data_IF_476430622795
#
_entry.id   IF_476430622795
#
_cell.length_a   1.000
_cell.length_b   1.000
_cell.length_c   1.000
_cell.angle_alpha   90.00
_cell.angle_beta   90.00
_cell.angle_gamma   90.00
#
_symmetry.space_group_name_H-M   'P 1'
#
loop_
_entity.id
_entity.type
_entity.pdbx_description
1 polymer ?
#
# COMPACT_ATOMS: atom_id res chain seq x y z
N UNK A 1 20.38 4.10 -19.25
CA UNK A 1 21.10 2.63 -18.15
C UNK A 1 20.05 2.62 -17.50
N UNK A 2 19.17 1.02 -17.89
CA UNK A 2 18.68 1.02 -17.24
C UNK A 2 18.77 -0.02 -15.80
N UNK A 3 18.52 0.78 -14.70
CA UNK A 3 19.35 0.08 -13.27
C UNK A 3 18.00 -0.66 -12.95
N UNK A 4 18.33 -2.41 -12.82
CA UNK A 4 17.23 -2.82 -12.46
C UNK A 4 16.47 -2.70 -11.06
N UNK A 5 17.36 -2.01 -10.31
CA UNK A 5 16.80 -2.02 -9.17
C UNK A 5 15.74 0.15 -8.92
N UNK A 6 15.55 0.32 -10.11
CA UNK A 6 15.02 1.66 -10.40
C UNK A 6 13.04 1.35 -10.20
N UNK A 7 12.97 -0.17 -10.31
CA UNK A 7 11.23 0.06 -9.55
C UNK A 7 11.15 -1.27 -8.42
N UNK A 8 10.45 -0.95 -7.79
CA UNK A 8 9.14 -1.92 -6.61
C UNK A 8 8.33 -2.52 -7.08
N UNK A 9 8.10 -3.93 -7.19
CA UNK A 9 6.56 -4.01 -7.49
C UNK A 9 5.79 -3.96 -6.35
N UNK A 10 4.79 -4.04 -6.22
CA UNK A 10 3.86 -4.38 -5.18
C UNK A 10 2.78 -5.61 -5.35
N UNK A 11 2.99 -5.68 -3.70
CA UNK A 11 1.93 -6.91 -3.04
C UNK A 11 0.57 -6.85 -2.86
N UNK A 12 -0.30 -7.41 -2.71
CA UNK A 12 -1.20 -7.74 -2.08
C UNK A 12 -1.21 -8.17 -1.00
N UNK A 13 -1.43 -7.86 0.39
CA UNK A 13 -1.31 -9.07 1.41
C UNK A 13 -2.68 -8.92 2.10
N UNK A 14 -2.96 -8.69 3.49
CA UNK A 14 -4.17 -8.88 4.44
C UNK A 14 -5.26 -8.17 3.69
N UNK A 15 -6.69 -8.45 3.38
CA UNK A 15 -7.76 -7.55 2.97
C UNK A 15 -7.50 -6.72 2.01
N UNK A 16 -6.57 -7.24 0.89
CA UNK A 16 -6.24 -6.24 0.05
C UNK A 16 -7.05 -7.02 -1.51
N UNK A 17 -8.09 -6.53 -2.25
CA UNK A 17 -8.72 -6.91 -3.70
C UNK A 17 -7.84 -6.09 -4.67
N UNK A 18 -6.72 -5.23 -4.82
CA UNK A 18 -5.72 -4.91 -5.58
C UNK A 18 -5.31 -3.73 -5.14
N UNK A 19 -4.30 -3.35 -5.73
CA UNK A 19 -3.40 -2.22 -5.99
C UNK A 19 -2.85 -1.68 -7.58
N UNK A 20 -2.90 -0.21 -7.50
CA UNK A 20 -2.85 0.56 -8.74
C UNK A 20 -1.75 1.35 -7.95
N UNK A 21 -0.78 1.67 -8.40
CA UNK A 21 -0.02 1.07 -9.81
C UNK A 21 0.34 -0.52 -9.31
N UNK A 22 0.77 -1.63 -10.28
CA UNK A 22 1.48 -2.40 -9.91
C UNK A 22 3.41 -2.31 -9.30
N UNK A 23 3.31 -1.44 -10.39
CA UNK A 23 4.82 -1.05 -10.22
C UNK A 23 5.64 0.47 -9.93
N UNK A 24 6.47 0.74 -8.79
CA UNK A 24 6.63 1.60 -8.32
C UNK A 24 8.27 2.03 -8.74
N UNK A 25 8.25 4.02 -8.68
CA UNK A 25 9.73 4.40 -8.81
C UNK A 25 10.31 4.45 -7.30
N UNK A 26 12.02 3.78 -7.60
CA UNK A 26 12.40 4.20 -5.84
C UNK A 26 12.40 5.69 -5.76
N UNK A 27 12.98 6.50 -6.83
CA UNK A 27 13.05 7.76 -6.55
C UNK A 27 11.92 8.99 -6.93
N UNK A 28 11.00 8.25 -6.73
CA UNK A 28 9.90 9.93 -6.39
C UNK A 28 8.52 8.84 -5.53
N UNK A 29 7.57 9.75 -5.12
CA UNK A 29 6.45 9.59 -4.10
C UNK A 29 5.66 9.10 -5.16
N UNK A 30 4.63 8.00 -5.29
CA UNK A 30 3.53 7.60 -5.60
C UNK A 30 2.41 8.11 -4.94
N UNK A 31 0.92 7.67 -5.51
CA UNK A 31 -0.55 7.38 -4.95
C UNK A 31 -0.68 5.86 -5.71
N UNK A 32 -0.67 5.59 -4.59
CA UNK A 32 -1.28 3.95 -4.42
C UNK A 32 -2.82 4.02 -4.41
N UNK A 33 -3.76 3.15 -5.55
CA UNK A 33 -5.32 3.14 -5.86
C UNK A 33 -5.16 2.09 -4.65
N UNK A 34 -5.86 1.60 -3.58
CA UNK A 34 -6.42 0.36 -2.80
C UNK A 34 -7.18 0.29 -3.04
N UNK A 35 -8.25 -1.12 -3.58
CA UNK A 35 -9.58 -1.58 -2.83
C UNK A 35 -9.17 -3.09 -2.15
N UNK A 36 -10.04 -2.59 -1.21
CA UNK A 36 -10.45 -4.04 0.43
C UNK A 36 -10.41 -5.05 -0.66
N UNK A 37 -10.53 -6.38 0.11
CA UNK A 37 -11.33 -7.11 -0.22
C UNK A 37 -12.78 -7.76 0.31
N UNK A 38 -12.66 -7.41 1.55
CA UNK A 38 -14.07 -7.44 2.70
C UNK A 38 -14.06 -6.00 3.61
N UNK A 39 -15.37 -5.47 3.96
CA UNK A 39 -16.11 -4.76 4.92
C UNK A 39 -15.07 -4.39 5.92
N UNK A 40 -14.15 -3.83 6.42
CA UNK A 40 -13.53 -3.64 8.36
C UNK A 40 -13.71 -2.35 8.73
N UNK A 41 -14.05 -2.77 9.77
CA UNK A 41 -14.04 -1.34 10.78
C UNK A 41 -12.49 -1.04 11.88
N UNK A 42 -12.43 0.12 11.72
CA UNK A 42 -11.27 0.31 12.83
C UNK A 42 -10.05 -0.40 11.98
N UNK A 43 -9.29 -0.09 11.17
CA UNK A 43 -8.43 -0.42 10.48
C UNK A 43 -6.87 0.44 10.76
N UNK A 44 -5.98 -0.10 10.21
CA UNK A 44 -4.32 0.22 9.87
C UNK A 44 -4.03 -0.14 8.60
N UNK A 45 -4.16 0.56 7.40
CA UNK A 45 -3.35 0.32 6.20
C UNK A 45 -2.04 0.09 6.57
N UNK A 46 -1.00 -0.65 6.22
CA UNK A 46 0.20 -0.33 6.07
C UNK A 46 0.80 -0.61 4.44
N UNK A 47 1.68 -0.26 4.29
CA UNK A 47 2.54 0.33 3.14
C UNK A 47 4.01 0.68 3.65
N UNK A 48 5.05 -0.55 3.65
CA UNK A 48 6.06 -0.17 3.68
C UNK A 48 6.21 0.32 5.43
N UNK A 49 6.99 1.27 5.34
CA UNK A 49 7.33 2.25 6.75
C UNK A 49 5.89 3.28 7.17
N UNK A 50 4.86 3.13 6.03
CA UNK A 50 4.02 4.32 6.58
C UNK A 50 2.85 3.24 6.69
N UNK A 51 1.62 3.87 7.69
CA UNK A 51 1.18 3.11 8.61
C UNK A 51 0.02 4.50 8.27
N UNK A 52 -1.29 4.05 7.97
CA UNK A 52 -2.66 5.09 8.56
C UNK A 52 -4.03 4.43 9.23
N UNK A 53 -4.00 4.96 9.84
CA UNK A 53 -5.40 4.16 10.70
C UNK A 53 -6.65 5.34 9.48
N UNK A 54 -7.46 4.27 9.41
CA UNK A 54 -9.04 4.55 8.83
C UNK A 54 -10.38 3.98 9.88
N UNK A 55 -11.22 4.73 9.82
CA UNK A 55 -12.37 4.28 10.46
C UNK A 55 -13.13 3.33 10.45
N UNK A 56 -13.00 3.16 8.74
CA UNK A 56 -13.85 1.66 7.83
C UNK A 56 -13.11 1.70 6.73
N UNK A 57 -13.20 0.48 6.08
CA UNK A 57 -13.02 0.45 4.96
C UNK A 57 -14.24 -0.35 4.27
N UNK A 58 -14.26 -0.40 2.89
CA UNK A 58 -15.39 -1.19 2.39
C UNK A 58 -14.89 -1.32 0.58
N UNK A 59 -15.57 -2.84 0.17
CA UNK A 59 -15.15 -3.20 -1.23
C UNK A 59 -15.52 -1.80 -2.28
N UNK A 60 -16.12 -1.59 -2.26
CA UNK A 60 -16.58 -0.24 -3.11
C UNK A 60 -15.83 1.11 -2.93
N UNK A 61 -15.20 1.12 -1.79
CA UNK A 61 -14.73 2.33 -1.87
C UNK A 61 -12.79 2.15 -2.76
N UNK A 62 -12.25 3.09 -3.00
CA UNK A 62 -10.96 2.87 -3.27
C UNK A 62 -10.06 4.09 -2.03
N UNK A 63 -9.37 3.24 -1.49
CA UNK A 63 -8.65 4.41 -0.70
C UNK A 63 -7.45 4.19 -1.10
N UNK A 64 -6.50 6.12 -1.20
CA UNK A 64 -5.97 6.40 -1.43
C UNK A 64 -5.02 7.01 -0.35
N UNK A 65 -3.57 6.12 -0.86
CA UNK A 65 -2.18 6.45 -0.17
C UNK A 65 -0.84 6.99 -0.85
N UNK A 66 -0.48 8.22 -0.65
CA UNK A 66 0.70 8.29 -1.08
C UNK A 66 1.66 8.16 -0.37
N UNK A 67 2.72 7.10 -0.72
CA UNK A 67 3.90 6.34 -0.35
C UNK A 67 5.12 6.98 -0.81
N UNK A 68 6.05 7.91 0.10
CA UNK A 68 7.30 8.00 -0.59
C UNK A 68 8.36 7.24 -0.28
N UNK A 69 8.96 7.08 -1.35
CA UNK A 69 10.36 6.51 -1.18
C UNK A 69 11.02 5.92 0.13
N UNK A 70 11.02 6.70 1.18
CA UNK A 70 11.60 6.51 2.39
C UNK A 70 10.80 5.15 3.14
N UNK A 71 9.63 5.17 2.20
CA UNK A 71 8.67 4.05 3.15
C UNK A 71 9.30 2.74 2.91
N UNK A 72 9.95 2.73 1.30
CA UNK A 72 10.13 1.45 1.28
C UNK A 72 11.75 1.31 0.26
N UNK A 73 12.68 2.39 0.45
CA UNK A 73 13.97 1.97 0.07
C UNK A 73 14.61 0.80 0.14
N UNK A 74 14.29 0.24 0.76
CA UNK A 74 15.41 -0.96 1.55
C UNK A 74 14.45 -2.02 1.14
N UNK A 75 13.03 -2.06 0.70
CA UNK A 75 11.86 -3.22 0.60
C UNK A 75 12.32 -3.42 -0.78
N UNK A 76 12.27 -5.39 -1.10
CA UNK A 76 12.57 -6.06 -2.60
C UNK A 76 10.91 -5.76 -2.84
N UNK A 77 10.22 -5.37 -2.56
CA UNK A 77 8.53 -5.61 -2.82
C UNK A 77 7.73 -4.88 -2.03
N UNK A 78 7.04 -4.08 -2.26
CA UNK A 78 5.92 -2.89 -1.39
C UNK A 78 4.49 -3.99 -0.70
N UNK A 79 4.50 -4.64 -0.10
CA UNK A 79 3.40 -5.45 0.65
C UNK A 79 2.80 -4.57 1.06
N UNK A 80 1.42 -4.49 0.88
CA UNK A 80 0.11 -3.62 1.35
C UNK A 80 -0.93 -4.07 1.98
N UNK A 81 -1.00 -3.93 3.55
CA UNK A 81 -1.89 -4.71 4.08
C UNK A 81 -3.13 -3.16 4.97
N UNK A 82 -4.21 -4.23 5.46
CA UNK A 82 -5.25 -3.69 5.90
C UNK A 82 -5.51 -4.92 7.03
N UNK A 83 -5.49 -4.33 8.10
CA UNK A 83 -5.55 -4.74 9.63
C UNK A 83 -6.31 -4.04 10.74
N UNK A 84 -6.78 -5.03 11.69
CA UNK A 84 -7.31 -4.30 12.75
C UNK A 84 -6.65 -3.40 13.54
N UNK A 85 -6.97 -2.52 14.03
CA UNK A 85 -6.16 -1.54 14.95
C UNK A 85 -6.71 -2.30 16.17
N UNK A 86 -5.16 -2.84 16.69
CA UNK A 86 -5.77 -3.20 18.12
C UNK A 86 -5.43 -1.93 19.06
N UNK A 87 -6.48 -1.93 19.88
CA UNK A 87 -6.66 -0.73 20.66
C UNK A 87 -5.77 -0.62 21.80
#
# INVERSE_FOLDING_TARGET
EHRPDAFIETKAGRNIRSIVPQKLRRDRPTVLYIRVANPEQDVVISAGGLRRKLRQVTPGETVRLTVAPEHFSEELQLTVTVEKSEA
#
